data_IF_079361565371
#
_entry.id   IF_079361565371
#
_cell.length_a   1.000
_cell.length_b   1.000
_cell.length_c   1.000
_cell.angle_alpha   90.00
_cell.angle_beta   90.00
_cell.angle_gamma   90.00
#
_symmetry.space_group_name_H-M   'P 1'
#
loop_
_entity.id
_entity.type
_entity.pdbx_description
1 polymer ?
#
# COMPACT_ATOMS: atom_id res chain seq x y z
N UNK A 1 -4.80 -13.45 -6.33
CA UNK A 1 -5.30 -12.28 -6.50
C UNK A 1 -4.92 -11.09 -5.09
N UNK A 2 -4.72 -11.86 -4.23
CA UNK A 2 -4.26 -10.85 -3.45
C UNK A 2 -2.35 -10.49 -3.08
N UNK A 3 -1.72 -11.17 -3.86
CA UNK A 3 -0.20 -10.92 -4.10
C UNK A 3 -0.20 -9.71 -4.91
N UNK A 4 -0.86 -9.90 -5.87
CA UNK A 4 -0.89 -8.71 -6.93
C UNK A 4 -1.35 -7.06 -6.30
N UNK A 5 -1.97 -7.21 -5.60
CA UNK A 5 -2.77 -6.11 -4.79
C UNK A 5 -1.73 -5.51 -3.60
N UNK A 6 -0.56 -6.52 -3.45
CA UNK A 6 0.62 -5.76 -2.76
C UNK A 6 1.43 -5.38 -3.89
N UNK A 7 1.55 -5.50 -5.35
CA UNK A 7 2.54 -4.59 -5.84
C UNK A 7 2.55 -3.27 -5.97
N UNK A 8 3.27 -2.02 -6.07
CA UNK A 8 2.89 -0.98 -6.12
C UNK A 8 2.93 -0.69 -7.88
N UNK A 9 1.89 0.08 -7.31
CA UNK A 9 0.74 0.75 -8.69
C UNK A 9 -0.57 0.03 -8.90
N UNK A 10 -0.46 -1.52 -8.31
CA UNK A 10 -1.73 -2.11 -8.78
C UNK A 10 -2.89 -1.83 -8.08
N UNK A 11 -4.48 -1.57 -8.50
CA UNK A 11 -5.06 -1.07 -7.94
C UNK A 11 -6.42 -2.03 -8.50
N UNK A 12 -7.29 -1.97 -7.63
CA UNK A 12 -8.90 -2.69 -7.22
C UNK A 12 -9.42 -3.12 -9.23
N UNK A 13 -9.61 -1.79 -9.57
CA UNK A 13 -9.83 -1.51 -11.06
C UNK A 13 -8.76 -1.96 -12.30
N UNK A 14 -7.74 -2.37 -11.96
CA UNK A 14 -6.61 -2.77 -12.64
C UNK A 14 -7.33 -4.24 -12.78
N UNK A 15 -7.25 -5.09 -11.63
CA UNK A 15 -7.58 -5.63 -11.85
C UNK A 15 -9.05 -6.55 -12.06
N UNK A 16 -10.17 -5.62 -11.99
CA UNK A 16 -11.20 -5.91 -12.48
C UNK A 16 -11.44 -5.50 -14.31
N UNK A 17 -10.33 -4.58 -14.86
CA UNK A 17 -10.28 -4.79 -16.41
C UNK A 17 -9.53 -6.20 -16.68
N UNK A 18 -8.53 -6.81 -16.20
CA UNK A 18 -8.02 -7.80 -16.28
C UNK A 18 -9.01 -9.03 -16.30
N UNK A 19 -9.91 -8.98 -15.47
CA UNK A 19 -10.98 -10.17 -15.23
C UNK A 19 -12.10 -9.89 -15.97
N UNK A 20 -12.15 -8.80 -16.32
CA UNK A 20 -13.21 -8.94 -17.67
C UNK A 20 -12.75 -8.88 -18.94
N UNK A 21 -11.64 -8.55 -19.60
CA UNK A 21 -11.20 -8.71 -20.38
C UNK A 21 -11.22 -10.22 -20.73
N UNK A 22 -10.51 -11.34 -19.89
CA UNK A 22 -10.46 -12.75 -19.90
C UNK A 22 -12.08 -13.43 -19.97
N UNK A 23 -13.05 -12.61 -19.53
CA UNK A 23 -14.45 -13.29 -19.11
C UNK A 23 -15.44 -12.00 -19.68
N UNK A 24 -16.38 -11.93 -20.81
CA UNK A 24 -17.03 -10.48 -20.90
C UNK A 24 -18.27 -10.73 -20.46
N UNK A 25 -18.98 -11.43 -19.92
CA UNK A 25 -19.94 -11.71 -19.35
C UNK A 25 -20.39 -11.49 -17.97
N UNK A 26 -18.88 -11.84 -17.15
CA UNK A 26 -18.96 -11.55 -15.45
C UNK A 26 -19.26 -10.43 -15.16
N UNK A 27 -19.22 -10.13 -13.30
CA UNK A 27 -19.39 -9.42 -12.70
C UNK A 27 -18.79 -7.44 -13.32
N UNK A 28 -19.65 -6.69 -13.65
CA UNK A 28 -18.75 -5.68 -13.65
C UNK A 28 -18.27 -5.29 -12.50
N UNK A 29 -17.73 -3.86 -12.63
CA UNK A 29 -16.60 -3.24 -11.75
C UNK A 29 -17.48 -2.71 -10.62
N UNK A 30 -18.87 -2.28 -10.38
CA UNK A 30 -19.60 -2.30 -9.13
C UNK A 30 -19.82 -3.59 -8.10
N UNK A 31 -19.74 -4.24 -8.96
CA UNK A 31 -20.01 -5.90 -8.20
C UNK A 31 -19.07 -6.35 -7.54
N UNK A 32 -17.74 -6.34 -8.74
CA UNK A 32 -16.85 -7.02 -8.24
C UNK A 32 -16.04 -6.21 -6.88
N UNK A 33 -15.97 -5.39 -6.87
CA UNK A 33 -15.70 -4.06 -6.38
C UNK A 33 -16.36 -4.66 -4.64
N UNK A 34 -17.56 -4.49 -4.66
CA UNK A 34 -18.58 -5.15 -3.79
C UNK A 34 -18.05 -6.49 -3.15
N UNK A 35 -17.90 -7.23 -4.13
CA UNK A 35 -17.51 -8.78 -3.30
C UNK A 35 -16.13 -8.94 -3.03
N UNK A 36 -15.40 -7.86 -3.88
CA UNK A 36 -13.57 -7.93 -3.28
C UNK A 36 -13.60 -7.36 -1.76
N UNK A 37 -14.70 -6.26 -1.28
CA UNK A 37 -14.49 -5.60 -0.39
C UNK A 37 -15.23 -6.60 1.20
N UNK A 38 -15.61 -7.47 0.40
CA UNK A 38 -16.12 -8.50 1.29
C UNK A 38 -15.55 -9.40 1.65
N UNK A 39 -15.28 -9.75 0.56
CA UNK A 39 -14.09 -11.05 0.74
C UNK A 39 -12.72 -10.64 1.38
N UNK A 40 -12.75 -9.51 1.53
CA UNK A 40 -10.80 -8.50 2.03
C UNK A 40 -11.22 -8.20 3.07
N UNK A 41 -12.45 -8.21 3.74
CA UNK A 41 -12.85 -8.00 5.52
C UNK A 41 -12.70 -9.05 6.20
N UNK A 42 -12.94 -10.13 5.44
CA UNK A 42 -12.42 -11.75 5.93
C UNK A 42 -11.08 -12.19 6.28
N UNK A 43 -10.33 -11.51 5.09
CA UNK A 43 -8.83 -12.71 4.77
C UNK A 43 -8.15 -11.32 5.98
N UNK A 44 -8.45 -10.04 5.96
CA UNK A 44 -7.39 -8.79 6.11
C UNK A 44 -7.97 -8.48 7.55
N UNK A 45 -7.84 -9.36 8.83
CA UNK A 45 -7.97 -8.33 9.84
C UNK A 45 -7.40 -7.84 10.38
N UNK A 46 -8.31 -6.43 10.48
CA UNK A 46 -7.53 -5.25 11.35
C UNK A 46 -7.32 -5.44 12.36
N UNK A 47 -5.59 -5.46 13.02
CA UNK A 47 -5.40 -6.09 14.18
C UNK A 47 -5.88 -3.88 14.38
N UNK A 48 -6.56 -4.14 16.00
CA UNK A 48 -6.75 -2.38 16.65
C UNK A 48 -5.84 -2.77 18.12
N UNK A 49 -4.64 -1.75 18.02
CA UNK A 49 -4.28 -1.95 19.00
C UNK A 49 -3.93 -0.91 19.84
N UNK A 50 -4.80 -0.87 20.69
CA UNK A 50 -5.05 0.18 22.01
C UNK A 50 -3.30 0.43 22.09
N UNK A 51 -3.13 1.56 21.58
CA UNK A 51 -2.13 2.06 22.15
C UNK A 51 -2.11 3.45 23.45
N UNK A 52 -1.50 3.02 24.48
CA UNK A 52 -1.51 3.67 25.88
C UNK A 52 -0.11 4.95 25.80
N UNK A 53 -1.07 6.27 25.55
CA UNK A 53 0.72 7.18 25.76
C UNK A 53 1.49 6.80 26.44
N UNK A 54 2.71 7.32 26.07
CA UNK A 54 3.87 7.09 26.67
C UNK A 54 4.51 5.98 27.08
N UNK A 55 3.82 4.78 27.01
CA UNK A 55 4.82 3.55 26.55
C UNK A 55 5.13 3.34 25.27
N UNK A 56 5.37 3.37 24.42
CA UNK A 56 5.84 2.76 22.83
C UNK A 56 5.80 4.24 21.98
N UNK A 57 7.44 4.41 21.25
CA UNK A 57 7.12 5.47 20.44
C UNK A 57 6.98 4.25 18.91
N UNK A 58 6.67 4.30 17.80
CA UNK A 58 6.95 3.71 16.71
C UNK A 58 7.59 4.43 15.75
N UNK A 59 8.71 3.64 15.14
CA UNK A 59 9.76 4.25 13.78
C UNK A 59 9.61 3.19 12.52
N UNK A 60 9.12 4.09 11.71
CA UNK A 60 8.73 3.22 10.36
C UNK A 60 10.01 3.65 9.77
N UNK A 61 10.83 2.82 8.84
CA UNK A 61 12.06 3.86 8.12
C UNK A 61 11.32 3.55 6.24
N UNK A 62 11.33 4.62 5.71
CA UNK A 62 11.31 5.05 4.43
C UNK A 62 11.86 3.80 3.51
N UNK A 63 10.97 2.38 2.73
CA UNK A 63 11.70 1.47 2.22
C UNK A 63 12.32 1.90 0.87
N UNK A 64 11.63 3.55 0.49
CA UNK A 64 12.39 4.15 -0.74
C UNK A 64 13.75 5.18 -0.50
N UNK A 65 15.17 5.01 -0.65
CA UNK A 65 15.65 6.18 -0.69
C UNK A 65 15.15 7.43 -1.50
N UNK A 66 15.72 8.66 -0.86
CA UNK A 66 15.51 9.72 -1.70
C UNK A 66 17.02 10.73 -1.57
N UNK A 67 17.26 11.45 -3.11
CA UNK A 67 18.46 11.65 -3.13
C UNK A 67 18.25 13.14 -2.50
N UNK A 68 19.73 13.81 -1.93
CA UNK A 68 19.58 14.98 -1.76
C UNK A 68 20.83 15.56 -2.29
N UNK A 69 20.69 16.56 -2.86
CA UNK A 69 21.92 17.46 -3.68
C UNK A 69 22.72 18.42 -2.65
N UNK A 70 23.89 18.00 -2.32
CA UNK A 70 24.68 19.20 -1.86
C UNK A 70 25.18 20.06 -2.62
N UNK A 71 24.21 21.40 -1.53
CA UNK A 71 24.48 22.75 -2.57
C UNK A 71 25.88 23.36 -2.69
N UNK A 72 27.03 23.22 -2.54
CA UNK A 72 28.69 23.43 -2.42
C UNK A 72 29.42 22.61 -3.66
N UNK A 73 28.69 21.53 -3.55
CA UNK A 73 29.30 20.18 -4.55
C UNK A 73 28.99 19.98 -5.70
N UNK A 74 27.42 20.10 -5.38
CA UNK A 74 26.67 19.42 -6.49
C UNK A 74 26.44 17.76 -6.16
N UNK A 75 26.74 17.45 -5.79
CA UNK A 75 27.25 15.96 -5.56
C UNK A 75 25.71 15.52 -5.36
N UNK A 76 25.20 14.22 -5.82
CA UNK A 76 23.80 13.38 -5.19
C UNK A 76 24.22 12.25 -4.19
N UNK A 77 23.57 12.61 -3.08
CA UNK A 77 23.82 11.56 -1.95
C UNK A 77 22.34 10.81 -2.28
N UNK A 78 22.26 9.57 -1.80
CA UNK A 78 21.00 8.42 -1.37
C UNK A 78 21.21 8.59 -0.24
N UNK A 79 19.92 8.85 0.54
CA UNK A 79 19.15 9.05 2.36
C UNK A 79 17.99 7.78 2.48
N UNK A 80 18.41 7.26 3.70
CA UNK A 80 17.54 6.73 4.08
C UNK A 80 16.50 8.19 5.27
N UNK A 81 15.76 8.09 5.24
CA UNK A 81 14.76 8.60 6.43
C UNK A 81 13.54 8.03 6.91
N UNK A 82 13.61 7.98 8.52
CA UNK A 82 12.10 7.30 8.68
C UNK A 82 11.43 8.09 9.76
N UNK A 83 10.31 7.71 10.13
CA UNK A 83 8.85 8.30 10.82
C UNK A 83 9.06 8.42 11.68
N UNK A 84 8.60 8.86 12.96
CA UNK A 84 8.71 8.45 14.17
C UNK A 84 7.21 8.73 14.81
N UNK A 85 6.03 8.20 15.13
CA UNK A 85 4.85 8.86 16.34
C UNK A 85 5.41 8.13 17.84
N UNK A 86 4.77 8.93 18.79
CA UNK A 86 4.28 8.62 20.08
C UNK A 86 3.08 8.22 20.64
#
# INVERSE_FOLDING_TARGET
MECELKKVVVTIQHMWEQYIALNPKCYRSSQFGHHYKTWSKRVNPVIHIKHKVDDKMYVDYAGKTISIIDKYTGEIEEVQFFVAIL
#
